data_IF_291496218729
#
_entry.id   IF_291496218729
#
_cell.length_a   1.000
_cell.length_b   1.000
_cell.length_c   1.000
_cell.angle_alpha   90.00
_cell.angle_beta   90.00
_cell.angle_gamma   90.00
#
_symmetry.space_group_name_H-M   'P 1'
#
loop_
_entity.id
_entity.type
_entity.pdbx_description
1 polymer ?
#
# COMPACT_ATOMS: atom_id res chain seq x y z
N UNK A 1 -16.86 -6.22 10.31
CA UNK A 1 -16.98 -7.59 9.14
C UNK A 1 -16.86 -7.12 8.26
N UNK A 2 -15.80 -7.19 7.09
CA UNK A 2 -16.20 -7.13 5.64
C UNK A 2 -17.18 -8.07 5.04
N UNK A 3 -18.31 -7.90 4.36
CA UNK A 3 -19.13 -8.04 3.43
C UNK A 3 -19.09 -7.71 2.13
N UNK A 4 -18.66 -8.11 0.91
CA UNK A 4 -18.09 -8.03 0.22
C UNK A 4 -17.51 -8.93 -1.07
N UNK A 5 -18.86 -9.51 -1.57
CA UNK A 5 -19.03 -9.86 -3.00
C UNK A 5 -18.42 -9.35 -3.98
N UNK A 6 -17.26 -9.38 -4.30
CA UNK A 6 -16.54 -9.93 -5.30
C UNK A 6 -15.05 -8.14 -5.35
N UNK A 7 -14.83 -8.06 -3.82
CA UNK A 7 -13.43 -7.21 -3.69
C UNK A 7 -12.56 -7.77 -2.69
N UNK A 8 -11.06 -7.52 -3.09
CA UNK A 8 -10.11 -7.82 -2.35
C UNK A 8 -9.22 -6.43 -1.76
N UNK A 9 -9.05 -7.16 -0.44
CA UNK A 9 -8.31 -5.91 0.80
C UNK A 9 -7.08 -6.69 0.61
N UNK A 10 -6.46 -5.33 0.25
CA UNK A 10 -4.71 -5.62 0.91
C UNK A 10 -4.57 -4.38 2.02
N UNK A 11 -3.72 -5.25 3.11
CA UNK A 11 -3.08 -4.51 4.06
C UNK A 11 -1.76 -4.44 4.10
N UNK A 12 -1.13 -3.56 4.00
CA UNK A 12 0.41 -3.18 4.23
C UNK A 12 0.55 -2.66 5.90
N UNK A 13 2.27 -2.65 5.73
CA UNK A 13 2.50 -2.06 6.76
C UNK A 13 3.74 -1.26 6.07
N UNK A 14 4.32 -0.56 6.63
CA UNK A 14 5.38 0.63 5.77
C UNK A 14 6.01 1.38 7.00
N UNK A 15 6.99 1.36 7.15
CA UNK A 15 8.17 1.99 7.97
C UNK A 15 7.14 3.24 8.56
N UNK A 16 7.84 3.43 10.26
CA UNK A 16 6.67 5.12 10.69
C UNK A 16 8.19 5.78 11.67
N UNK A 17 7.51 6.40 11.89
CA UNK A 17 8.18 7.43 13.01
C UNK A 17 9.72 7.69 12.26
N UNK A 18 10.73 7.57 12.95
CA UNK A 18 12.19 8.56 12.79
C UNK A 18 12.66 6.97 11.35
N UNK A 19 12.22 5.83 11.60
CA UNK A 19 12.47 4.88 10.50
C UNK A 19 12.04 5.17 8.94
N UNK A 20 10.85 5.46 8.84
CA UNK A 20 10.24 6.12 7.70
C UNK A 20 10.11 7.27 7.48
N UNK A 21 10.69 8.14 8.15
CA UNK A 21 10.36 10.22 8.00
C UNK A 21 11.55 10.75 8.57
N UNK A 22 12.56 9.70 8.81
CA UNK A 22 14.24 10.59 9.58
C UNK A 22 14.78 11.36 8.01
N UNK A 23 14.50 12.45 8.41
CA UNK A 23 15.74 13.70 6.69
C UNK A 23 16.68 13.98 8.24
N UNK A 24 17.95 13.87 7.17
CA UNK A 24 18.73 14.48 7.95
C UNK A 24 20.72 14.27 7.26
N UNK A 25 21.45 15.02 6.89
CA UNK A 25 22.86 14.48 6.46
C UNK A 25 21.96 14.17 5.01
N UNK A 26 23.24 12.83 4.83
CA UNK A 26 22.77 12.37 3.38
C UNK A 26 21.58 11.37 3.75
N UNK A 27 20.92 11.18 4.35
CA UNK A 27 19.28 10.21 4.72
C UNK A 27 18.44 11.38 3.47
N UNK A 28 17.88 11.02 2.81
CA UNK A 28 17.09 11.17 1.75
C UNK A 28 15.73 11.19 2.47
N UNK A 29 15.05 10.48 3.77
CA UNK A 29 14.11 10.13 4.08
C UNK A 29 13.00 9.74 3.33
N UNK A 30 11.64 10.25 3.79
CA UNK A 30 10.46 9.33 2.95
C UNK A 30 10.72 7.45 2.98
N UNK A 31 11.15 7.11 3.65
CA UNK A 31 11.27 5.17 3.24
C UNK A 31 9.60 4.93 3.55
N UNK A 32 9.18 5.54 4.62
CA UNK A 32 7.46 4.98 4.64
C UNK A 32 6.96 5.54 3.33
N UNK A 33 6.95 6.43 2.41
CA UNK A 33 6.57 6.28 1.04
C UNK A 33 7.30 5.89 0.15
N UNK A 34 8.57 5.23 -0.12
CA UNK A 34 8.60 4.18 -0.89
C UNK A 34 8.30 3.03 -0.64
N UNK A 35 8.06 2.26 1.02
CA UNK A 35 7.52 1.56 0.86
C UNK A 35 5.87 1.11 0.80
N UNK A 36 5.29 2.25 0.89
CA UNK A 36 4.12 2.37 0.23
C UNK A 36 4.12 1.90 -1.41
N UNK A 37 5.01 3.12 -2.24
CA UNK A 37 5.23 2.72 -3.55
C UNK A 37 5.74 1.46 -4.01
N UNK A 38 6.24 1.29 -3.01
CA UNK A 38 7.08 -0.66 -3.59
C UNK A 38 5.57 -1.58 -3.55
N UNK A 39 4.79 -1.07 -2.16
CA UNK A 39 3.99 -2.28 -2.09
C UNK A 39 2.83 -2.06 -3.52
N UNK A 40 2.82 -0.72 -4.07
CA UNK A 40 1.35 -0.48 -5.06
C UNK A 40 2.19 -1.18 -6.16
N UNK A 41 3.36 -1.11 -6.28
CA UNK A 41 3.93 -1.92 -7.54
C UNK A 41 4.05 -3.35 -7.61
N UNK A 42 4.36 -3.86 -5.79
CA UNK A 42 3.72 -5.81 -5.71
C UNK A 42 2.34 -5.62 -6.11
N UNK A 43 1.51 -4.64 -5.75
CA UNK A 43 -0.29 -5.05 -5.86
C UNK A 43 -0.29 -5.00 -7.61
N UNK A 44 0.52 -4.42 -8.30
CA UNK A 44 0.04 -4.15 -9.64
C UNK A 44 0.37 -5.10 -9.96
N UNK A 45 2.05 -6.21 -9.82
CA UNK A 45 2.43 -7.44 -10.48
C UNK A 45 1.78 -8.24 -10.29
N UNK A 46 1.32 -8.74 -8.82
CA UNK A 46 1.08 -9.91 -8.10
C UNK A 46 -1.02 -10.15 -7.83
N UNK A 47 -1.58 -8.78 -8.00
CA UNK A 47 -2.81 -9.23 -7.19
C UNK A 47 -3.69 -9.97 -8.77
N UNK A 48 -3.69 -10.08 -9.45
CA UNK A 48 -3.78 -11.13 -10.75
C UNK A 48 -3.64 -12.44 -9.90
N UNK A 49 -3.10 -12.61 -9.25
CA UNK A 49 -2.82 -14.09 -9.00
C UNK A 49 -4.05 -14.32 -7.55
N UNK A 50 -4.51 -13.53 -7.16
CA UNK A 50 -5.18 -13.29 -6.21
C UNK A 50 -6.65 -13.46 -6.93
N UNK A 51 -7.03 -13.01 -8.35
CA UNK A 51 -8.27 -13.26 -9.30
C UNK A 51 -8.75 -11.47 -8.86
N UNK A 52 -7.56 -10.61 -8.71
CA UNK A 52 -8.36 -8.96 -8.91
C UNK A 52 -7.75 -8.34 -10.04
N UNK A 53 -8.21 -7.40 -11.02
CA UNK A 53 -8.03 -6.88 -12.25
C UNK A 53 -6.36 -5.70 -11.42
N UNK A 54 -4.91 -5.80 -12.11
CA UNK A 54 -4.32 -5.03 -11.77
C UNK A 54 -4.37 -3.76 -12.41
N UNK A 55 -5.40 -3.29 -13.35
CA UNK A 55 -5.81 -1.54 -14.07
C UNK A 55 -7.37 -0.97 -13.06
N UNK A 56 -7.85 -1.63 -12.27
CA UNK A 56 -8.33 -1.50 -11.45
C UNK A 56 -8.52 -0.77 -10.08
N UNK A 57 -7.29 0.24 -9.63
CA UNK A 57 -6.58 0.92 -8.52
C UNK A 57 -6.99 2.40 -8.71
N UNK A 58 -7.44 2.82 -9.65
CA UNK A 58 -7.67 4.44 -9.82
C UNK A 58 -9.06 4.81 -9.00
N UNK A 59 -8.56 5.10 -8.41
CA UNK A 59 -9.68 6.16 -7.61
C UNK A 59 -11.38 6.02 -7.21
N UNK A 60 -11.76 4.81 -6.90
CA UNK A 60 -13.39 4.48 -6.61
C UNK A 60 -13.00 4.28 -4.45
N UNK A 61 -12.61 5.21 -3.72
CA UNK A 61 -12.83 4.50 -2.49
C UNK A 61 -11.51 3.72 -1.84
N UNK A 62 -10.25 4.28 -1.49
CA UNK A 62 -9.56 3.31 -0.47
C UNK A 62 -10.15 3.67 1.02
N UNK A 63 -10.81 2.21 1.40
CA UNK A 63 -11.14 2.37 2.51
C UNK A 63 -9.73 2.06 3.54
N UNK A 64 -9.22 3.00 4.25
CA UNK A 64 -7.80 2.90 5.21
C UNK A 64 -9.27 2.23 6.63
N UNK A 65 -9.00 1.01 7.29
CA UNK A 65 -9.59 0.59 7.91
C UNK A 65 -8.73 0.28 9.07
N UNK A 66 -8.73 1.04 10.13
CA UNK A 66 -7.69 1.47 11.67
C UNK A 66 -8.06 -0.05 12.18
N UNK A 67 -6.95 -0.89 12.13
CA UNK A 67 -7.19 -2.05 13.62
C UNK A 67 -6.14 -1.52 14.82
#
# INVERSE_FOLDING_TARGET
>A
MVNTSGIIVVKLNYCLGVMGFLVGGDVGGNFGFQDQRLALQWIQNNIKYFGGDPNEYCQRKIYVEKV
#
